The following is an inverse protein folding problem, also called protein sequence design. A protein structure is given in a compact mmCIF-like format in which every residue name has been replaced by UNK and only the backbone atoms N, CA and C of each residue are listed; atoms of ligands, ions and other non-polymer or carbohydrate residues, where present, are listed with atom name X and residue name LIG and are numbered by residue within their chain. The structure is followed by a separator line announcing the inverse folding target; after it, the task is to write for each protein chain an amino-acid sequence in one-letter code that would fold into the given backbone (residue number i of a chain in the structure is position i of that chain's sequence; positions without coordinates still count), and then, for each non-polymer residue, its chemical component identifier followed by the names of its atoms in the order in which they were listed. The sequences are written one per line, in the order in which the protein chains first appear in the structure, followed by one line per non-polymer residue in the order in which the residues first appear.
data_IF_162749792957
#
_entry.id   IF_162749792957
#
_cell.length_a   1.000
_cell.length_b   1.000
_cell.length_c   1.000
_cell.angle_alpha   90.00
_cell.angle_beta   90.00
_cell.angle_gamma   90.00
#
_symmetry.space_group_name_H-M   'P 1'
#
loop_
_entity.id
_entity.type
_entity.pdbx_description
1 polymer ?
#
# COMPACT_ATOMS: atom_id res chain seq x y z
N UNK A 1 -9.92 67.19 -90.76
CA UNK A 1 -10.80 65.85 -91.21
C UNK A 1 -9.87 64.79 -91.57
N UNK A 2 -10.08 63.61 -91.47
CA UNK A 2 -10.10 62.27 -91.37
C UNK A 2 -9.13 61.86 -90.39
N UNK A 3 -9.56 60.59 -89.37
CA UNK A 3 -9.89 59.57 -89.42
C UNK A 3 -8.29 59.00 -89.57
N UNK A 4 -8.64 58.14 -87.81
CA UNK A 4 -8.92 56.61 -87.64
C UNK A 4 -8.75 56.09 -86.26
N UNK A 5 -9.54 55.17 -86.29
CA UNK A 5 -10.00 53.89 -84.77
C UNK A 5 -8.42 53.26 -84.70
N UNK A 6 -7.93 52.39 -83.67
CA UNK A 6 -8.16 51.29 -83.06
C UNK A 6 -7.18 51.20 -81.70
N UNK A 7 -8.23 50.28 -81.10
CA UNK A 7 -8.05 49.65 -79.61
C UNK A 7 -6.56 48.41 -79.46
N UNK A 8 -6.64 48.25 -78.45
CA UNK A 8 -5.38 46.90 -77.82
C UNK A 8 -5.44 46.69 -76.41
N UNK A 9 -5.37 45.72 -76.22
CA UNK A 9 -5.82 45.26 -74.75
C UNK A 9 -4.44 45.11 -74.11
N UNK A 10 -4.49 45.07 -72.32
CA UNK A 10 -3.46 44.58 -71.33
C UNK A 10 -4.25 43.98 -70.65
N UNK A 11 -3.29 42.45 -70.36
CA UNK A 11 -4.05 41.28 -69.92
C UNK A 11 -3.82 41.51 -68.15
N UNK A 12 -5.12 40.83 -67.95
CA UNK A 12 -4.94 40.70 -66.19
C UNK A 12 -3.73 39.49 -66.08
N UNK A 13 -2.89 39.64 -64.83
CA UNK A 13 -2.24 39.26 -64.07
C UNK A 13 -2.52 38.63 -62.37
N UNK A 14 -3.33 37.29 -62.77
CA UNK A 14 -3.73 36.59 -61.43
C UNK A 14 -2.55 36.15 -60.63
N UNK A 15 -2.61 36.88 -59.37
CA UNK A 15 -1.83 37.15 -58.46
C UNK A 15 -1.88 35.68 -56.66
N UNK A 16 -0.96 34.74 -56.97
CA UNK A 16 -1.72 33.80 -56.25
C UNK A 16 -1.28 33.90 -54.39
N UNK A 17 -1.68 34.01 -53.48
CA UNK A 17 -1.38 34.76 -52.07
C UNK A 17 -1.38 33.23 -51.55
N UNK A 18 -0.08 33.10 -50.77
CA UNK A 18 0.34 31.71 -50.10
C UNK A 18 -0.10 31.94 -48.29
N UNK A 19 -1.13 31.77 -47.90
CA UNK A 19 -1.39 32.23 -46.55
C UNK A 19 -0.24 30.70 -45.77
N UNK A 20 0.57 31.44 -45.08
CA UNK A 20 1.77 30.09 -44.22
C UNK A 20 1.22 30.29 -42.80
N UNK A 21 0.27 29.19 -42.31
CA UNK A 21 -0.27 28.84 -41.53
C UNK A 21 0.57 28.41 -40.22
N UNK A 22 0.55 29.35 -39.28
CA UNK A 22 1.53 28.92 -38.22
C UNK A 22 0.91 28.13 -37.56
N UNK A 23 0.99 27.14 -36.85
CA UNK A 23 0.55 25.81 -35.65
C UNK A 23 1.82 26.33 -34.39
N UNK A 24 1.03 27.00 -33.48
CA UNK A 24 2.02 27.30 -31.90
C UNK A 24 1.34 25.80 -31.07
N UNK A 25 2.37 24.90 -31.06
CA UNK A 25 2.58 23.79 -30.17
C UNK A 25 2.18 24.61 -28.62
N UNK A 26 1.31 24.03 -28.05
CA UNK A 26 0.91 24.24 -26.52
C UNK A 26 1.73 22.98 -25.97
N UNK A 27 2.41 23.38 -25.59
CA UNK A 27 2.81 22.35 -24.54
C UNK A 27 1.97 21.78 -23.15
N UNK A 28 1.36 20.84 -22.71
CA UNK A 28 0.70 20.58 -21.69
C UNK A 28 1.62 20.20 -20.69
N UNK A 29 1.90 21.34 -19.36
CA UNK A 29 2.54 21.08 -18.50
C UNK A 29 2.02 20.01 -17.64
N UNK A 30 2.82 18.63 -17.65
CA UNK A 30 2.29 17.63 -16.74
C UNK A 30 2.21 17.80 -15.25
N UNK A 31 1.39 18.34 -14.51
CA UNK A 31 1.66 18.13 -12.93
C UNK A 31 1.82 17.01 -12.83
N UNK A 32 2.84 16.75 -11.80
CA UNK A 32 3.19 15.49 -11.45
C UNK A 32 2.40 15.17 -9.91
N UNK A 33 1.55 14.03 -9.35
CA UNK A 33 0.65 14.05 -8.52
C UNK A 33 1.52 14.21 -7.36
N UNK A 34 0.89 15.43 -6.48
CA UNK A 34 1.40 15.67 -5.19
C UNK A 34 1.53 14.21 -4.69
N UNK A 35 2.57 13.52 -4.17
CA UNK A 35 3.26 12.59 -3.01
C UNK A 35 1.75 12.65 -2.43
N UNK A 36 1.01 11.84 -1.40
CA UNK A 36 0.47 12.06 -0.89
C UNK A 36 1.48 11.21 0.51
N UNK A 37 2.39 12.11 0.92
CA UNK A 37 3.02 12.03 2.02
C UNK A 37 2.36 11.36 3.14
N UNK A 38 1.77 10.23 3.40
CA UNK A 38 1.19 9.77 4.64
C UNK A 38 1.81 10.04 5.19
N UNK A 39 1.84 10.53 6.42
CA UNK A 39 2.44 10.23 7.92
C UNK A 39 2.02 9.48 8.16
N UNK A 40 2.65 7.81 7.99
CA UNK A 40 1.93 6.81 8.78
C UNK A 40 2.65 7.15 10.07
N UNK A 41 1.82 7.01 11.40
CA UNK A 41 2.08 7.04 12.94
C UNK A 41 3.06 6.15 12.93
N UNK A 42 4.51 6.30 12.83
CA UNK A 42 5.11 5.12 13.12
C UNK A 42 5.27 4.73 14.97
N UNK A 43 4.69 3.60 14.82
CA UNK A 43 4.62 2.94 16.72
C UNK A 43 5.84 2.31 16.76
N UNK A 44 6.12 2.91 17.58
CA UNK A 44 7.76 2.16 18.63
C UNK A 44 7.44 1.15 19.29
N UNK A 45 6.28 1.10 19.98
CA UNK A 45 5.95 -0.09 20.92
C UNK A 45 4.68 -1.02 21.07
N UNK A 46 4.73 -1.99 21.45
CA UNK A 46 3.72 -2.78 21.72
C UNK A 46 2.28 -2.02 22.55
N UNK A 47 2.60 -1.13 23.30
CA UNK A 47 1.40 -0.90 23.99
C UNK A 47 1.07 0.64 22.83
N UNK A 48 1.62 1.40 22.69
CA UNK A 48 1.19 2.31 21.55
C UNK A 48 0.43 1.54 20.41
N UNK A 49 1.32 0.65 19.61
CA UNK A 49 0.25 -0.36 18.87
C UNK A 49 -0.98 -1.09 19.21
N UNK A 50 -1.12 -1.28 20.37
CA UNK A 50 -2.29 -1.92 20.68
C UNK A 50 -3.50 -0.75 21.49
N UNK A 51 -2.65 0.21 21.34
CA UNK A 51 -3.78 1.62 21.35
C UNK A 51 -4.35 2.12 20.49
N UNK A 52 -3.36 2.18 19.37
CA UNK A 52 -3.83 2.74 17.83
C UNK A 52 -5.11 1.55 17.19
N UNK A 53 -4.76 0.16 17.35
CA UNK A 53 -5.55 -0.94 16.81
C UNK A 53 -5.95 -1.66 17.11
N UNK A 54 -6.24 -1.72 18.70
CA UNK A 54 -6.73 -3.07 19.39
C UNK A 54 -6.13 -3.91 19.47
N UNK A 55 -5.89 -4.73 20.93
CA UNK A 55 -5.92 -6.22 20.69
C UNK A 55 -6.83 -6.85 20.21
N UNK A 56 -6.49 -8.09 19.23
CA UNK A 56 -7.66 -9.12 18.58
C UNK A 56 -8.32 -9.84 19.70
N UNK A 57 -9.79 -9.78 19.36
CA UNK A 57 -10.63 -10.19 20.64
C UNK A 57 -10.85 -11.88 20.80
N UNK A 58 -9.45 -12.69 19.89
CA UNK A 58 -9.37 -13.94 20.14
C UNK A 58 -7.77 -14.36 21.08
N UNK A 59 -7.35 -13.02 21.39
CA UNK A 59 -6.60 -13.00 21.82
C UNK A 59 -6.85 -13.67 23.78
N UNK A 60 -7.11 -14.14 24.11
CA UNK A 60 -8.16 -14.02 25.41
C UNK A 60 -7.29 -15.53 26.10
N UNK A 61 -5.85 -16.03 26.17
CA UNK A 61 -5.55 -16.90 26.44
C UNK A 61 -4.84 -16.58 27.43
N UNK A 62 -4.31 -15.04 27.78
CA UNK A 62 -3.50 -14.39 28.45
C UNK A 62 -2.90 -13.71 27.90
N UNK A 63 -1.13 -13.33 28.97
CA UNK A 63 -0.40 -12.22 28.22
C UNK A 63 1.12 -12.30 28.30
N UNK A 64 1.89 -12.52 27.11
CA UNK A 64 3.56 -13.11 27.40
C UNK A 64 4.43 -11.84 27.79
N UNK A 65 4.37 -12.06 28.56
CA UNK A 65 5.52 -10.48 29.64
C UNK A 65 7.06 -11.05 29.30
N UNK A 66 7.99 -10.06 28.54
CA UNK A 66 9.41 -10.29 28.43
C UNK A 66 9.75 -8.82 29.04
N UNK A 67 10.32 -8.41 29.96
CA UNK A 67 10.90 -7.14 30.68
C UNK A 67 11.95 -6.87 29.68
N UNK A 68 12.78 -7.58 29.59
CA UNK A 68 14.14 -7.21 29.15
C UNK A 68 14.13 -6.33 27.39
N UNK A 69 13.18 -6.80 27.01
CA UNK A 69 12.59 -6.50 25.43
C UNK A 69 11.73 -5.66 25.63
N UNK A 70 11.02 -5.36 26.50
CA UNK A 70 9.40 -4.83 26.68
C UNK A 70 8.33 -4.89 25.94
N UNK A 71 7.92 -6.32 25.89
CA UNK A 71 7.40 -6.97 25.46
C UNK A 71 6.53 -7.44 26.32
N UNK A 72 5.36 -6.96 26.25
CA UNK A 72 3.61 -7.27 26.91
C UNK A 72 2.41 -7.35 25.73
N UNK A 73 1.97 -8.40 25.22
CA UNK A 73 1.34 -8.77 24.27
C UNK A 73 0.14 -9.70 24.76
N UNK A 74 -0.94 -9.49 24.44
CA UNK A 74 -2.05 -10.61 24.35
C UNK A 74 -1.72 -11.80 23.92
N UNK A 75 -1.87 -13.31 24.09
CA UNK A 75 -1.79 -14.39 23.79
C UNK A 75 -3.58 -14.87 22.71
N UNK A 76 -3.43 -15.15 21.50
CA UNK A 76 -4.37 -16.08 20.97
C UNK A 76 -4.03 -17.61 20.95
N UNK A 77 -4.95 -18.37 20.71
CA UNK A 77 -4.30 -19.76 20.46
C UNK A 77 -5.01 -20.23 19.47
N UNK A 78 -4.12 -20.98 18.22
CA UNK A 78 -4.10 -21.45 16.82
C UNK A 78 -4.02 -23.19 16.74
N UNK A 79 -5.40 -23.45 16.62
CA UNK A 79 -5.08 -25.10 16.00
C UNK A 79 -3.97 -25.23 14.92
N UNK A 80 -3.07 -25.93 15.08
CA UNK A 80 -2.35 -26.49 13.30
C UNK A 80 -2.77 -27.71 12.95
N UNK A 81 -3.38 -27.46 11.99
CA UNK A 81 -3.69 -28.52 11.16
C UNK A 81 -2.79 -29.21 10.44
N UNK A 82 -4.04 -30.32 10.47
CA UNK A 82 -2.79 -31.85 9.97
C UNK A 82 -1.81 -31.98 8.79
N UNK A 83 -1.56 -30.58 8.19
CA UNK A 83 -0.60 -30.34 7.37
C UNK A 83 0.69 -29.75 8.31
N UNK A 84 0.55 -29.19 9.58
CA UNK A 84 1.56 -28.90 10.34
C UNK A 84 1.75 -27.35 9.83
N UNK A 85 0.35 -26.55 9.13
CA UNK A 85 0.93 -25.31 8.75
C UNK A 85 0.62 -24.63 9.98
N UNK A 86 1.41 -23.89 10.59
CA UNK A 86 1.51 -22.83 11.78
C UNK A 86 0.82 -21.70 10.97
N UNK A 87 -0.81 -20.78 11.43
CA UNK A 87 -1.21 -20.00 10.92
C UNK A 87 -0.49 -18.74 11.65
N UNK A 88 -0.32 -17.31 10.79
CA UNK A 88 -0.27 -16.27 11.45
C UNK A 88 -0.77 -15.74 13.13
N UNK A 89 -0.25 -15.16 13.72
CA UNK A 89 -0.84 -13.92 14.52
C UNK A 89 -2.13 -13.54 13.87
N UNK A 90 -3.07 -13.12 14.53
CA UNK A 90 -4.98 -12.35 14.44
C UNK A 90 -4.27 -11.60 14.26
N UNK A 91 -2.96 -9.84 14.88
CA UNK A 91 -3.19 -9.25 14.84
C UNK A 91 -1.44 -8.87 15.00
N UNK A 92 -1.68 -7.36 14.77
CA UNK A 92 -0.51 -6.76 14.52
C UNK A 92 0.47 -7.00 15.93
N UNK A 93 0.21 -7.09 16.86
CA UNK A 93 0.93 -7.06 18.30
C UNK A 93 0.54 -7.84 19.26
N UNK A 94 -0.14 -9.14 18.69
CA UNK A 94 -0.41 -10.13 19.30
C UNK A 94 0.39 -11.31 19.31
N UNK A 95 0.47 -12.43 19.77
CA UNK A 95 1.09 -13.70 19.93
C UNK A 95 -0.20 -14.89 20.16
N UNK A 96 0.40 -16.05 18.96
CA UNK A 96 -0.12 -16.91 19.21
C UNK A 96 0.28 -18.41 19.24
N UNK A 97 0.02 -18.70 20.49
CA UNK A 97 -0.13 -19.85 21.12
C UNK A 97 -0.53 -21.46 20.31
N UNK A 98 0.15 -22.32 19.79
CA UNK A 98 0.43 -23.41 18.89
C UNK A 98 -0.46 -24.22 19.98
N UNK A 99 -1.42 -24.75 19.32
CA UNK A 99 -2.14 -26.07 20.17
C UNK A 99 -2.02 -27.27 18.57
N UNK A 100 -1.14 -28.02 18.77
CA UNK A 100 -1.00 -29.36 18.21
C UNK A 100 -1.86 -30.44 19.08
N UNK A 101 -2.97 -30.56 19.19
CA UNK A 101 -3.86 -31.94 19.93
C UNK A 101 -3.60 -32.84 18.44
N UNK A 102 -4.07 -32.46 17.41
CA UNK A 102 -3.94 -33.01 16.27
C UNK A 102 -2.65 -33.83 15.76
N UNK A 103 -1.58 -33.33 16.18
CA UNK A 103 -0.30 -34.11 16.36
C UNK A 103 0.43 -34.31 17.62
N UNK A 104 0.93 -35.41 17.87
CA UNK A 104 1.27 -36.41 18.74
C UNK A 104 2.52 -35.33 19.83
N UNK A 105 3.70 -34.21 19.15
CA UNK A 105 3.92 -32.97 19.89
C UNK A 105 3.40 -31.89 20.39
N UNK A 106 3.80 -30.65 21.08
CA UNK A 106 3.11 -29.47 21.68
C UNK A 106 3.27 -29.61 23.11
N UNK A 107 2.21 -28.65 23.89
CA UNK A 107 2.29 -28.91 25.13
C UNK A 107 1.60 -26.96 25.69
N UNK A 108 0.73 -26.89 26.38
CA UNK A 108 0.22 -25.47 27.01
C UNK A 108 1.52 -25.29 28.08
N UNK A 109 1.66 -24.35 28.42
CA UNK A 109 2.39 -23.38 29.79
C UNK A 109 1.75 -23.73 31.07
N UNK A 110 2.90 -24.74 31.73
CA UNK A 110 2.61 -25.86 32.55
C UNK A 110 1.82 -26.75 33.12
N UNK A 111 1.45 -27.54 31.60
CA UNK A 111 0.53 -28.41 31.18
C UNK A 111 1.69 -30.08 30.65
N UNK A 112 2.85 -29.19 30.86
CA UNK A 112 4.12 -30.15 30.19
C UNK A 112 4.18 -30.20 28.61
N UNK A 113 5.15 -30.74 28.24
CA UNK A 113 5.24 -30.69 27.04
C UNK A 113 5.96 -29.35 26.43
N UNK A 114 6.48 -28.93 25.31
CA UNK A 114 6.63 -27.98 24.80
C UNK A 114 5.46 -26.88 23.93
N UNK A 115 5.05 -26.14 24.72
CA UNK A 115 4.59 -24.76 24.11
C UNK A 115 5.46 -24.09 23.25
N UNK A 116 4.57 -23.73 22.29
CA UNK A 116 5.25 -23.45 20.95
C UNK A 116 4.61 -21.86 20.80
N UNK A 117 5.05 -20.71 20.44
CA UNK A 117 4.55 -19.88 20.35
C UNK A 117 5.15 -18.35 18.73
N UNK A 118 4.08 -17.54 18.65
CA UNK A 118 4.80 -17.05 17.31
C UNK A 118 4.54 -15.49 17.53
N UNK A 119 5.08 -14.74 16.78
CA UNK A 119 4.80 -13.01 16.95
C UNK A 119 5.38 -12.42 15.90
N UNK A 120 4.99 -11.24 15.45
CA UNK A 120 5.22 -10.45 14.12
C UNK A 120 6.95 -9.85 14.81
N UNK A 121 7.71 -10.22 13.64
CA UNK A 121 8.80 -9.14 14.09
C UNK A 121 8.58 -8.18 12.62
N UNK A 122 8.37 -6.62 12.94
CA UNK A 122 8.55 -5.25 12.35
C UNK A 122 7.23 -5.88 11.79
N UNK A 123 6.31 -5.64 12.15
CA UNK A 123 4.93 -5.74 10.97
C UNK A 123 4.38 -4.42 10.66
N UNK A 124 4.37 -4.50 9.62
CA UNK A 124 3.64 -3.08 8.64
C UNK A 124 2.39 -3.82 8.27
N UNK A 125 1.42 -3.59 8.92
CA UNK A 125 0.07 -3.53 8.33
C UNK A 125 -0.09 -2.00 7.91
N UNK A 126 -0.44 -1.95 6.70
CA UNK A 126 -1.39 -0.53 6.02
C UNK A 126 -2.67 -1.26 6.79
N UNK A 127 -2.73 0.21 7.87
CA UNK A 127 -4.29 0.00 8.76
C UNK A 127 -5.06 1.23 8.35
#
# INVERSE_FOLDING_TARGET
MKRTRSGTRVPTVLGAFVAVLALTAVTPAIVAPARHASAQTQVSTLAELAAVAGEDPRADFGRLRIPAIDVDAAIGTHEVPDGGAMPNPYGPGDVSLYDFESAWFGGTPGGGGNAVMSGHVNYNANV
#
